data_IF_650275184890
#
_entry.id   IF_650275184890
#
_cell.length_a   1.000
_cell.length_b   1.000
_cell.length_c   1.000
_cell.angle_alpha   90.00
_cell.angle_beta   90.00
_cell.angle_gamma   90.00
#
_symmetry.space_group_name_H-M   'P 1'
#
loop_
_entity.id
_entity.type
_entity.pdbx_description
1 polymer ?
#
# COMPACT_ATOMS: atom_id res chain seq x y z
N UNK A 1 17.59 17.64 -30.17
CA UNK A 1 17.93 16.13 -30.24
C UNK A 1 17.57 15.28 -28.88
N UNK A 2 16.73 15.24 -28.70
CA UNK A 2 16.53 14.62 -27.06
C UNK A 2 17.28 12.81 -27.21
N UNK A 3 18.22 13.09 -26.73
CA UNK A 3 19.07 11.95 -26.28
C UNK A 3 18.00 10.87 -25.64
N UNK A 4 17.15 9.95 -25.79
CA UNK A 4 16.72 8.65 -25.46
C UNK A 4 18.18 8.40 -24.47
N UNK A 5 17.64 8.86 -23.31
CA UNK A 5 18.83 8.11 -21.93
C UNK A 5 18.41 6.48 -21.97
N UNK A 6 19.79 6.40 -22.42
CA UNK A 6 19.41 4.65 -22.20
C UNK A 6 19.04 3.93 -20.79
N UNK A 7 18.25 2.68 -20.71
CA UNK A 7 17.68 1.88 -19.75
C UNK A 7 19.32 1.67 -18.59
N UNK A 8 19.94 2.17 -19.04
CA UNK A 8 21.37 1.17 -18.24
C UNK A 8 21.94 2.30 -17.48
N UNK A 9 21.71 3.90 -18.16
CA UNK A 9 22.43 5.49 -17.30
C UNK A 9 22.50 5.10 -15.84
N UNK A 10 21.16 4.63 -15.13
CA UNK A 10 20.87 4.49 -14.05
C UNK A 10 21.82 3.33 -13.13
N UNK A 11 21.90 2.53 -13.61
CA UNK A 11 22.54 1.24 -13.22
C UNK A 11 23.99 1.41 -13.15
N UNK A 12 24.87 2.41 -13.99
CA UNK A 12 25.96 3.38 -14.04
C UNK A 12 26.25 4.27 -12.73
N UNK A 13 25.36 5.04 -12.79
CA UNK A 13 25.36 5.58 -11.72
C UNK A 13 24.98 5.17 -10.45
N UNK A 14 24.48 3.83 -10.09
CA UNK A 14 24.02 3.55 -8.85
C UNK A 14 24.97 2.71 -8.53
N UNK A 15 26.21 2.19 -9.55
CA UNK A 15 27.48 1.52 -9.10
C UNK A 15 28.00 2.86 -8.60
N UNK A 16 28.65 3.74 -9.89
CA UNK A 16 29.49 4.76 -8.81
C UNK A 16 29.38 5.61 -7.63
N UNK A 17 28.38 5.84 -6.94
CA UNK A 17 27.15 6.19 -6.36
C UNK A 17 27.59 4.94 -4.76
N UNK A 18 27.69 4.00 -4.99
CA UNK A 18 27.60 3.17 -3.89
C UNK A 18 28.43 1.82 -4.05
N UNK A 19 29.65 2.19 -5.16
CA UNK A 19 30.64 0.97 -4.66
C UNK A 19 31.88 1.81 -4.96
N UNK A 20 32.78 1.93 -4.18
CA UNK A 20 34.05 2.18 -4.10
C UNK A 20 35.07 1.22 -4.29
N UNK A 21 36.37 1.02 -4.89
CA UNK A 21 37.09 0.41 -5.18
C UNK A 21 37.51 -0.67 -3.64
N UNK A 22 37.52 0.11 -2.81
CA UNK A 22 37.72 0.18 -1.31
C UNK A 22 36.62 -0.89 -0.31
N UNK A 23 35.36 -0.57 -0.62
CA UNK A 23 34.75 -1.95 0.06
C UNK A 23 34.57 -3.12 -0.57
N UNK A 24 35.38 -3.72 -2.08
CA UNK A 24 35.13 -4.46 -2.65
C UNK A 24 36.48 -5.23 -2.49
N UNK A 25 38.22 -4.51 -1.49
CA UNK A 25 39.25 -5.14 -0.96
C UNK A 25 38.77 -5.91 0.54
N UNK A 26 37.63 -5.10 1.38
CA UNK A 26 37.74 -5.55 2.50
C UNK A 26 36.63 -6.33 3.19
N UNK A 27 35.84 -7.51 1.76
CA UNK A 27 34.57 -8.18 1.90
C UNK A 27 35.09 -9.63 1.11
N UNK A 28 34.70 -10.66 1.75
CA UNK A 28 34.47 -11.78 0.81
C UNK A 28 34.05 -11.90 -0.37
N UNK A 29 33.93 -12.38 -1.20
CA UNK A 29 32.99 -12.24 -2.44
C UNK A 29 31.66 -12.76 -2.56
N UNK A 30 31.25 -13.32 -1.62
CA UNK A 30 29.72 -13.94 -1.13
C UNK A 30 29.52 -12.52 -0.31
N UNK A 31 30.03 -12.29 0.43
CA UNK A 31 29.51 -11.22 1.27
C UNK A 31 28.82 -9.42 0.40
N UNK A 32 29.95 -9.60 -0.45
CA UNK A 32 30.13 -8.47 -1.26
C UNK A 32 28.89 -8.30 -2.38
N UNK A 33 28.38 -9.59 -3.07
CA UNK A 33 27.80 -9.74 -4.00
C UNK A 33 26.32 -9.88 -3.38
N UNK A 34 26.30 -10.27 -2.18
CA UNK A 34 24.86 -9.86 -1.28
C UNK A 34 24.67 -8.32 -0.65
N UNK A 35 25.98 -7.75 -0.76
CA UNK A 35 25.20 -6.41 -0.35
C UNK A 35 24.95 -5.43 -2.05
N UNK A 36 25.82 -6.07 -2.78
CA UNK A 36 25.30 -5.81 -4.20
C UNK A 36 24.02 -5.65 -4.43
N UNK A 37 23.42 -7.39 -4.63
CA UNK A 37 22.20 -7.52 -4.31
C UNK A 37 20.98 -6.58 -3.61
N UNK A 38 21.49 -6.54 -2.31
CA UNK A 38 20.46 -5.63 -1.23
C UNK A 38 20.90 -4.04 -1.55
N UNK A 39 21.80 -3.50 -2.17
CA UNK A 39 21.55 -2.12 -2.86
C UNK A 39 20.49 -2.06 -3.84
N UNK A 40 21.10 -2.84 -4.90
CA UNK A 40 20.21 -3.03 -5.86
C UNK A 40 18.68 -3.02 -5.57
N UNK A 41 18.11 -4.04 -4.92
CA UNK A 41 16.83 -4.21 -4.61
C UNK A 41 16.07 -2.66 -3.58
N UNK A 42 17.38 -2.51 -2.79
CA UNK A 42 16.76 -1.00 -1.79
C UNK A 42 16.40 -0.02 -2.92
N UNK A 43 17.12 0.40 -4.20
CA UNK A 43 16.57 1.31 -4.82
C UNK A 43 15.74 0.63 -6.02
N UNK A 44 15.44 -0.48 -5.75
CA UNK A 44 14.09 -0.86 -6.35
C UNK A 44 12.66 -0.49 -5.77
N UNK A 45 12.97 -0.95 -3.95
CA UNK A 45 12.12 -0.29 -3.09
C UNK A 45 11.69 0.83 -2.84
N UNK A 46 12.27 1.56 -3.17
CA UNK A 46 12.46 3.59 -3.33
C UNK A 46 11.17 4.04 -4.15
N UNK A 47 11.67 2.68 -5.45
CA UNK A 47 10.83 3.00 -6.69
C UNK A 47 9.23 2.45 -6.43
N UNK A 48 9.01 1.88 -5.12
CA UNK A 48 7.74 0.89 -5.21
C UNK A 48 7.72 -0.66 -5.62
N UNK A 49 9.14 -1.11 -5.57
CA UNK A 49 8.56 -2.79 -6.39
C UNK A 49 9.89 -3.22 -5.53
N UNK A 50 9.53 -4.45 -5.05
CA UNK A 50 10.30 -5.90 -4.70
C UNK A 50 11.85 -5.99 -4.84
N UNK A 51 12.02 -5.68 -6.11
CA UNK A 51 13.55 -6.47 -6.48
C UNK A 51 13.43 -5.32 -7.96
N UNK A 52 14.85 -5.18 -7.89
CA UNK A 52 15.33 -4.37 -9.74
C UNK A 52 14.72 -5.31 -10.73
N UNK A 53 14.52 -6.36 -10.63
CA UNK A 53 13.83 -7.29 -11.77
C UNK A 53 12.55 -6.96 -11.90
N UNK A 54 11.66 -6.57 -10.93
CA UNK A 54 10.13 -5.99 -11.48
C UNK A 54 9.96 -5.29 -12.40
N UNK A 55 11.02 -4.11 -11.66
CA UNK A 55 11.31 -2.64 -11.56
C UNK A 55 11.33 -2.72 -13.16
N UNK A 56 12.64 -3.26 -13.94
CA UNK A 56 12.94 -3.56 -14.84
C UNK A 56 11.69 -3.95 -15.82
N UNK A 57 11.04 -4.97 -15.39
CA UNK A 57 10.52 -5.61 -16.31
C UNK A 57 9.16 -4.71 -16.57
N UNK A 58 8.21 -4.14 -15.20
CA UNK A 58 7.63 -3.31 -15.19
C UNK A 58 7.54 -2.36 -15.74
N UNK A 59 8.92 -1.68 -16.23
CA UNK A 59 9.07 -0.31 -16.81
C UNK A 59 9.27 -0.79 -18.66
N UNK A 60 9.37 -1.87 -19.03
CA UNK A 60 9.22 -2.61 -19.95
C UNK A 60 8.04 -2.63 -20.49
N UNK A 61 7.21 -3.27 -19.74
CA UNK A 61 6.23 -4.07 -19.84
C UNK A 61 4.99 -2.34 -19.95
N UNK A 62 5.28 -1.34 -19.37
CA UNK A 62 4.81 -0.23 -19.76
C UNK A 62 4.94 0.52 -21.18
N UNK A 63 6.57 0.62 -21.44
CA UNK A 63 7.57 0.89 -21.80
C UNK A 63 6.40 0.54 -23.49
N UNK A 64 6.38 -0.76 -23.31
CA UNK A 64 5.37 -1.14 -24.74
C UNK A 64 3.76 -1.55 -24.48
N UNK A 65 3.64 -1.10 -23.66
CA UNK A 65 1.85 -1.21 -23.59
C UNK A 65 0.92 0.33 -23.64
N UNK A 66 2.24 1.49 -23.53
CA UNK A 66 2.03 3.11 -24.11
C UNK A 66 0.85 3.33 -23.09
N UNK A 67 0.33 2.64 -21.89
CA UNK A 67 -0.69 2.37 -20.90
C UNK A 67 -0.57 2.79 -19.67
N UNK A 68 -0.59 4.11 -18.96
CA UNK A 68 0.18 4.44 -17.76
C UNK A 68 -0.60 3.92 -16.90
N UNK A 69 -1.77 3.18 -17.76
CA UNK A 69 -3.35 2.85 -16.61
C UNK A 69 -2.42 1.36 -15.64
N UNK A 70 -1.42 1.28 -15.17
CA UNK A 70 -0.72 0.45 -14.89
C UNK A 70 -0.60 0.69 -13.51
N UNK A 71 -1.37 1.96 -12.58
CA UNK A 71 -1.05 2.72 -11.75
C UNK A 71 -2.59 2.53 -11.05
N UNK A 72 -2.57 0.37 -10.57
CA UNK A 72 -3.72 -0.13 -10.07
C UNK A 72 -3.35 -0.02 -8.93
N UNK A 73 -4.46 0.91 -7.86
CA UNK A 73 -4.37 1.31 -6.45
C UNK A 73 -4.54 -0.47 -5.71
N UNK A 74 -3.60 -0.52 -4.66
CA UNK A 74 -4.19 -2.11 -3.64
C UNK A 74 -6.02 -2.17 -4.01
N UNK A 75 -5.74 -3.47 -3.72
CA UNK A 75 -7.29 -4.07 -3.97
C UNK A 75 -7.69 -5.04 -3.19
N UNK A 76 -8.35 -5.28 -2.30
CA UNK A 76 -9.01 -6.06 -1.63
C UNK A 76 -8.95 -7.53 -2.34
N UNK A 77 -8.49 -8.65 -2.09
CA UNK A 77 -8.80 -9.49 -3.19
C UNK A 77 -10.27 -10.14 -3.01
N UNK A 78 -10.80 -10.66 -4.23
CA UNK A 78 -12.32 -10.31 -4.62
C UNK A 78 -12.77 -11.96 -3.32
N UNK A 79 -12.09 -12.08 -2.48
CA UNK A 79 -13.13 -13.05 -1.32
C UNK A 79 -14.57 -12.50 -1.22
N UNK A 80 -14.87 -11.31 -0.90
CA UNK A 80 -15.92 -10.63 -1.21
C UNK A 80 -16.90 -10.59 -1.52
N UNK A 81 -17.27 -11.81 -2.45
CA UNK A 81 -18.56 -12.48 -3.57
C UNK A 81 -18.98 -13.36 -3.03
N UNK A 82 -18.21 -13.74 -1.61
CA UNK A 82 -18.40 -15.74 -1.20
C UNK A 82 -18.29 -15.88 0.45
N UNK A 83 -18.77 -14.34 0.91
CA UNK A 83 -19.02 -14.62 2.65
C UNK A 83 -19.46 -13.74 3.03
N UNK A 84 -20.57 -13.59 2.97
CA UNK A 84 -21.80 -13.79 4.16
C UNK A 84 -22.18 -12.67 4.57
N UNK A 85 -23.20 -12.53 5.32
CA UNK A 85 -23.67 -11.47 6.12
C UNK A 85 -22.46 -11.57 7.30
N UNK A 86 -21.83 -9.89 7.51
CA UNK A 86 -21.25 -9.53 8.41
C UNK A 86 -22.15 -8.96 9.65
N UNK A 87 -21.67 -10.04 11.04
CA UNK A 87 -22.16 -9.67 12.03
C UNK A 87 -22.00 -8.27 12.85
N UNK A 88 -20.98 -7.86 12.57
CA UNK A 88 -20.30 -6.05 13.10
C UNK A 88 -19.45 -5.95 11.92
N UNK A 89 -19.37 -4.16 12.34
CA UNK A 89 -19.00 -3.76 11.53
C UNK A 89 -17.33 -4.02 11.62
N UNK A 90 -16.79 -4.38 12.62
CA UNK A 90 -15.54 -4.89 12.92
C UNK A 90 -15.26 -5.99 11.95
N UNK A 91 -16.02 -7.45 11.88
CA UNK A 91 -15.86 -7.98 10.92
C UNK A 91 -15.58 -7.80 9.56
N UNK A 92 -16.39 -6.98 8.93
CA UNK A 92 -16.56 -6.05 7.86
C UNK A 92 -15.22 -5.57 7.59
N UNK A 93 -14.73 -4.72 8.62
CA UNK A 93 -13.29 -4.35 8.66
C UNK A 93 -12.31 -5.12 8.66
N UNK A 94 -12.06 -5.87 9.13
CA UNK A 94 -10.69 -6.67 9.26
C UNK A 94 -10.76 -7.35 7.89
N UNK A 95 -11.92 -7.94 7.14
CA UNK A 95 -11.89 -8.92 6.19
C UNK A 95 -11.33 -7.68 4.96
N UNK A 96 -11.84 -6.37 5.31
CA UNK A 96 -11.79 -5.66 3.85
C UNK A 96 -9.92 -5.25 3.96
N UNK A 97 -9.12 -5.65 5.35
CA UNK A 97 -8.31 -4.95 5.25
C UNK A 97 -7.11 -6.30 5.55
N UNK A 98 -7.36 -7.43 6.04
CA UNK A 98 -6.65 -8.42 6.20
C UNK A 98 -5.80 -8.94 4.59
N UNK A 99 -6.93 -8.53 3.47
CA UNK A 99 -6.51 -9.39 2.01
C UNK A 99 -6.24 -8.41 1.10
N UNK A 100 -5.48 -7.59 1.39
CA UNK A 100 -4.77 -6.70 0.82
C UNK A 100 -3.82 -7.38 -0.42
N UNK A 101 -4.00 -6.59 -1.65
CA UNK A 101 -3.33 -7.46 -2.77
C UNK A 101 -3.08 -6.32 -3.53
N UNK A 102 -1.38 -5.97 -3.66
CA UNK A 102 -0.23 -5.03 -4.37
C UNK A 102 -0.35 -5.44 -5.54
N UNK A 103 -0.21 -4.61 -6.63
CA UNK A 103 0.49 -4.09 -7.92
C UNK A 103 1.55 -3.96 -7.69
N UNK A 104 2.40 -4.53 -8.96
CA UNK A 104 3.93 -4.46 -8.68
C UNK A 104 4.66 -2.78 -8.07
N UNK A 105 4.04 -2.13 -8.84
CA UNK A 105 4.35 -0.56 -8.24
C UNK A 105 4.25 -0.10 -6.82
N UNK A 106 3.48 -0.65 -6.56
CA UNK A 106 2.62 -0.52 -4.96
C UNK A 106 3.13 -1.34 -3.83
N UNK A 107 4.65 -2.06 -3.86
CA UNK A 107 5.82 -3.11 -2.74
C UNK A 107 5.73 -2.40 -2.34
N UNK A 108 7.71 -2.89 -2.15
CA UNK A 108 8.49 -2.05 -1.95
C UNK A 108 8.16 -1.03 -0.47
N UNK A 109 8.38 -0.17 -0.40
CA UNK A 109 8.45 1.01 0.95
C UNK A 109 6.68 1.24 0.96
N UNK A 110 6.58 1.30 -0.78
CA UNK A 110 5.00 1.68 -0.43
C UNK A 110 3.69 0.52 0.14
N UNK A 111 4.45 -0.35 0.09
CA UNK A 111 3.56 -1.32 0.87
C UNK A 111 3.70 -1.43 2.39
N UNK A 112 5.28 -1.19 2.90
CA UNK A 112 5.58 -1.19 3.87
C UNK A 112 4.74 -0.29 5.03
N UNK A 113 4.46 1.02 4.77
CA UNK A 113 3.87 2.40 4.60
C UNK A 113 2.42 1.65 4.82
N UNK A 114 2.18 1.30 3.78
CA UNK A 114 0.53 0.51 3.76
C UNK A 114 -0.04 -0.50 4.33
N UNK A 115 0.82 -1.17 5.04
CA UNK A 115 0.67 -2.52 5.86
C UNK A 115 0.90 -1.55 7.21
N UNK A 116 1.70 -0.94 7.94
CA UNK A 116 1.74 0.04 8.80
C UNK A 116 0.47 0.65 9.25
N UNK A 117 -0.06 1.41 8.45
CA UNK A 117 -1.17 1.94 8.77
C UNK A 117 -2.40 0.90 8.95
N UNK A 118 -2.41 0.15 8.40
CA UNK A 118 -3.65 -0.85 8.02
C UNK A 118 -3.45 -1.57 9.56
N UNK A 119 -2.19 -1.98 10.08
CA UNK A 119 -2.19 -2.88 10.84
C UNK A 119 -2.41 -2.28 12.56
N UNK A 120 -2.07 -0.61 12.44
CA UNK A 120 -2.11 -0.21 13.35
C UNK A 120 -3.48 0.25 13.74
N UNK A 121 -4.26 0.03 12.89
CA UNK A 121 -6.09 0.45 12.67
C UNK A 121 -6.53 -1.04 13.21
N UNK A 122 -6.03 -1.98 12.30
CA UNK A 122 -7.14 -3.44 12.86
C UNK A 122 -6.18 -3.54 14.32
N UNK A 123 -5.07 -3.32 14.92
CA UNK A 123 -4.87 -3.92 16.36
C UNK A 123 -5.50 -2.88 17.06
N UNK A 124 -5.96 -1.19 17.13
CA UNK A 124 -6.63 -0.49 17.58
C UNK A 124 -8.03 -0.87 17.83
N UNK A 125 -8.68 -1.53 16.63
CA UNK A 125 -9.99 -1.67 16.55
C UNK A 125 -10.25 -3.17 17.37
N UNK A 126 -9.45 -4.05 17.46
CA UNK A 126 -9.31 -5.21 18.38
C UNK A 126 -9.88 -5.17 19.20
N UNK A 127 -8.64 -4.03 20.38
CA UNK A 127 -9.13 -3.80 21.36
C UNK A 127 -10.41 -3.34 21.70
N UNK A 128 -11.17 -2.32 20.74
CA UNK A 128 -12.17 -1.71 21.05
C UNK A 128 -13.20 -1.91 19.92
N UNK A 129 -13.65 -3.33 19.87
CA UNK A 129 -15.04 -3.67 18.75
C UNK A 129 -15.94 -2.38 18.65
N UNK A 130 -16.38 -2.32 19.10
CA UNK A 130 -17.47 -1.73 19.65
C UNK A 130 -17.65 -0.24 19.23
N UNK A 131 -16.66 0.61 19.07
CA UNK A 131 -16.57 2.25 19.16
C UNK A 131 -16.18 2.52 17.51
N UNK A 132 -16.44 2.30 16.53
CA UNK A 132 -16.16 2.41 14.93
C UNK A 132 -15.95 3.37 14.79
N UNK A 133 -16.85 4.12 15.50
CA UNK A 133 -17.28 5.55 15.02
C UNK A 133 -16.17 6.45 15.79
N UNK A 134 -15.88 6.00 16.83
CA UNK A 134 -14.77 7.41 17.57
C UNK A 134 -12.65 6.65 16.14
N UNK A 135 -12.98 5.90 15.45
CA UNK A 135 -12.19 5.18 14.51
C UNK A 135 -12.25 5.51 13.67
N UNK A 136 -13.38 5.87 13.06
CA UNK A 136 -13.53 7.06 11.62
C UNK A 136 -13.19 8.41 11.87
N UNK A 137 -13.48 9.00 13.23
CA UNK A 137 -12.66 10.06 13.88
C UNK A 137 -11.24 10.39 13.82
N UNK A 138 -10.59 9.60 14.18
CA UNK A 138 -9.04 9.23 14.42
C UNK A 138 -8.41 9.40 13.15
N UNK A 139 -9.01 8.39 12.45
CA UNK A 139 -8.50 8.36 11.25
C UNK A 139 -8.71 9.29 10.25
N UNK A 140 -9.61 10.07 10.48
CA UNK A 140 -10.06 11.52 9.45
C UNK A 140 -8.96 12.39 10.13
N UNK A 141 -8.95 12.37 11.48
CA UNK A 141 -8.24 13.83 11.95
C UNK A 141 -6.36 13.23 11.22
N UNK A 142 -6.16 12.06 11.49
CA UNK A 142 -4.80 11.45 10.59
C UNK A 142 -4.42 11.53 9.56
N UNK A 143 -5.22 11.39 8.69
CA UNK A 143 -5.31 11.80 7.29
C UNK A 143 -4.96 13.47 6.92
N UNK A 144 -5.77 14.35 7.83
CA UNK A 144 -5.80 15.42 7.61
C UNK A 144 -4.70 16.27 8.32
N UNK A 145 -3.94 15.89 9.41
CA UNK A 145 -2.41 16.24 9.64
C UNK A 145 -1.05 15.75 8.89
N UNK A 146 -1.48 14.84 8.58
CA UNK A 146 -0.68 13.91 7.39
C UNK A 146 -0.76 14.90 6.17
N UNK A 147 -2.09 14.95 5.50
CA UNK A 147 -1.87 16.06 4.40
C UNK A 147 -1.02 16.72 4.68
N UNK A 148 -1.48 17.64 5.81
CA UNK A 148 -1.05 19.15 6.13
C UNK A 148 0.82 19.44 5.90
N UNK A 149 1.06 18.06 7.09
CA UNK A 149 2.55 18.17 7.09
C UNK A 149 3.21 17.98 6.21
N UNK A 150 2.74 16.66 5.32
CA UNK A 150 3.51 16.71 3.80
C UNK A 150 2.95 16.70 2.85
N UNK A 151 2.99 17.85 2.55
CA UNK A 151 2.55 18.63 1.35
C UNK A 151 3.88 18.98 0.38
N UNK A 152 4.86 18.11 1.18
CA UNK A 152 6.39 19.28 0.10
C UNK A 152 6.95 18.12 0.49
N UNK A 153 6.40 17.01 1.13
CA UNK A 153 7.47 15.42 1.36
C UNK A 153 7.13 14.01 1.05
N UNK A 154 5.79 14.31 -0.59
CA UNK A 154 5.30 13.27 -1.18
C UNK A 154 6.14 12.38 -1.95
N UNK A 155 7.49 13.09 -1.88
CA UNK A 155 9.02 11.84 -2.66
C UNK A 155 8.94 10.91 -2.33
N UNK A 156 8.79 10.57 -1.26
CA UNK A 156 8.88 9.43 -0.08
C UNK A 156 7.87 8.07 -0.85
N UNK A 157 8.22 7.07 -1.01
CA UNK A 157 7.34 5.84 -1.25
C UNK A 157 6.63 5.39 -0.05
N UNK A 158 7.51 5.17 1.13
CA UNK A 158 6.89 4.65 2.10
C UNK A 158 5.44 5.42 2.47
N UNK A 159 5.80 7.29 2.58
CA UNK A 159 4.72 8.27 3.35
C UNK A 159 3.53 8.49 1.98
N UNK A 160 3.72 7.72 1.15
CA UNK A 160 3.12 8.06 -0.07
C UNK A 160 1.71 6.62 0.67
N UNK A 161 3.04 5.53 0.87
CA UNK A 161 1.89 3.79 0.92
C UNK A 161 1.13 4.38 2.62
N UNK A 162 1.76 5.02 3.49
CA UNK A 162 0.89 5.05 4.22
C UNK A 162 -0.58 6.08 4.01
N UNK A 163 -0.13 6.86 3.63
CA UNK A 163 -1.26 7.83 3.20
C UNK A 163 -2.57 7.09 2.86
N UNK A 164 -2.26 6.12 1.49
CA UNK A 164 -3.31 5.68 1.04
C UNK A 164 -3.60 4.57 1.66
N UNK A 165 -2.91 3.98 3.05
CA UNK A 165 -3.13 2.71 3.61
C UNK A 165 -4.57 3.66 4.99
N UNK A 166 -4.16 4.65 4.94
CA UNK A 166 -4.86 5.42 5.89
C UNK A 166 -6.45 5.97 5.34
N UNK A 167 -6.35 6.12 3.95
CA UNK A 167 -7.76 5.75 3.10
C UNK A 167 -7.89 5.43 2.70
N UNK A 168 -7.35 3.91 3.01
CA UNK A 168 -8.68 2.30 2.64
C UNK A 168 -9.07 2.43 4.37
N UNK A 169 -7.90 2.37 5.17
CA UNK A 169 -8.97 2.12 6.44
C UNK A 169 -9.87 3.12 6.52
N UNK A 170 -10.40 4.41 6.08
CA UNK A 170 -11.39 5.47 6.48
C UNK A 170 -12.59 4.61 5.34
N UNK A 171 -11.98 4.35 3.94
CA UNK A 171 -12.87 3.70 3.15
C UNK A 171 -13.64 2.34 4.10
N UNK A 172 -12.87 1.62 4.54
CA UNK A 172 -13.49 0.14 4.89
C UNK A 172 -14.28 0.29 6.01
N UNK A 173 -13.89 2.05 7.42
CA UNK A 173 -15.18 1.97 7.90
C UNK A 173 -16.23 2.90 7.69
N UNK A 174 -16.03 3.63 6.64
CA UNK A 174 -17.59 4.26 6.05
C UNK A 174 -18.23 2.90 5.38
N UNK A 175 -17.88 1.91 4.56
CA UNK A 175 -18.56 1.01 3.90
C UNK A 175 -19.19 -0.05 5.09
N UNK A 176 -18.41 -0.04 6.39
CA UNK A 176 -18.56 -1.38 7.10
C UNK A 176 -20.19 -0.56 7.83
N UNK A 177 -20.50 0.93 7.78
CA UNK A 177 -21.20 1.46 8.49
C UNK A 177 -22.33 1.66 7.52
N UNK A 178 -22.13 2.21 6.54
CA UNK A 178 -23.35 2.21 5.40
C UNK A 178 -24.06 1.01 4.87
N UNK A 179 -23.32 -0.43 5.03
CA UNK A 179 -24.06 -1.43 5.22
C UNK A 179 -24.87 -2.26 6.04
N UNK A 180 -23.90 -1.66 7.32
CA UNK A 180 -24.93 -1.91 8.35
C UNK A 180 -25.98 -1.33 8.62
N UNK A 181 -26.63 0.42 8.47
CA UNK A 181 -27.47 1.00 7.90
C UNK A 181 -28.53 0.06 6.73
N UNK A 182 -28.10 -0.44 5.86
CA UNK A 182 -28.62 -0.81 5.03
C UNK A 182 -29.76 -2.09 5.66
N UNK A 183 -28.83 -3.09 6.49
CA UNK A 183 -29.46 -4.05 6.80
C UNK A 183 -30.46 -4.02 7.69
N UNK A 184 -30.15 -2.40 8.86
CA UNK A 184 -31.22 -1.78 10.20
C UNK A 184 -32.43 -1.62 9.38
N UNK A 185 -32.47 -1.18 8.26
CA UNK A 185 -33.43 -0.68 7.45
C UNK A 185 -34.38 -1.74 6.85
N UNK A 186 -33.39 -2.94 5.90
CA UNK A 186 -34.48 -3.72 5.55
C UNK A 186 -35.07 -4.68 6.56
N UNK A 187 -34.58 -4.87 7.55
CA UNK A 187 -35.42 -5.34 8.87
C UNK A 187 -36.15 -4.60 9.15
N UNK A 188 -36.22 -3.39 9.73
CA UNK A 188 -37.43 -1.97 9.93
C UNK A 188 -38.25 -2.02 9.22
N UNK A 189 -37.86 -2.17 7.62
CA UNK A 189 -38.78 -2.15 6.82
C UNK A 189 -39.84 -3.36 6.56
N UNK A 190 -39.00 -5.21 6.39
CA UNK A 190 -39.54 -6.15 6.87
C UNK A 190 -41.17 -6.10 8.12
N UNK A 191 -40.06 -5.84 9.53
CA UNK A 191 -41.24 -5.91 10.53
C UNK A 191 -42.48 -4.92 9.81
N UNK A 192 -42.27 -3.75 9.89
CA UNK A 192 -43.54 -3.17 9.51
C UNK A 192 -44.25 -3.34 8.07
N UNK A 193 -43.70 -4.52 7.22
CA UNK A 193 -44.96 -5.07 6.48
C UNK A 193 -45.73 -6.28 6.69
N UNK A 194 -45.26 -6.80 8.10
CA UNK A 194 -46.13 -7.50 8.93
C UNK A 194 -46.60 -7.42 10.15
N UNK A 195 -47.42 -5.91 9.64
CA UNK A 195 -48.07 -5.28 10.57
C UNK A 195 -49.12 -4.66 9.55
#
# INVERSE_FOLDING_TARGET
MSQKRKNTDYLDDLFDKHFNDKDFMNTNLADFGQMVRETINEEARKQGYDTMSDLISGEIQEGLSGNSRTRKRPVTAAVHRRHGRYRTRYEYVREMLENIVYPPRQRGYYRDGHQDAVQRYLRRMAINQNDMMMYEKIVDEEIRKYYQQNTRQRSNKYDEGYYDGLKLVARALKQSRDLMMEEISDRLAAALKVY
#
